data_IF_266242549817
#
_entry.id   IF_266242549817
#
_cell.length_a   1.000
_cell.length_b   1.000
_cell.length_c   1.000
_cell.angle_alpha   90.00
_cell.angle_beta   90.00
_cell.angle_gamma   90.00
#
_symmetry.space_group_name_H-M   'P 1'
#
loop_
_entity.id
_entity.type
_entity.pdbx_description
1 polymer ?
#
# COMPACT_ATOMS: atom_id res chain seq x y z
N UNK A 1 24.04 41.02 53.77
CA UNK A 1 22.77 41.91 52.90
C UNK A 1 23.16 40.74 51.09
N UNK A 2 21.85 40.21 51.03
CA UNK A 2 21.94 39.44 50.16
C UNK A 2 20.49 38.81 50.16
N UNK A 3 19.80 39.35 50.07
CA UNK A 3 18.26 39.90 49.20
C UNK A 3 17.92 38.33 48.43
N UNK A 4 17.31 37.27 48.55
CA UNK A 4 17.09 36.46 47.71
C UNK A 4 15.54 37.04 47.45
N UNK A 5 15.33 36.97 46.09
CA UNK A 5 14.44 37.10 45.03
C UNK A 5 13.55 35.71 45.14
N UNK A 6 12.81 35.78 45.87
CA UNK A 6 11.11 34.93 45.87
C UNK A 6 10.75 35.59 44.45
N UNK A 7 10.77 34.92 43.27
CA UNK A 7 10.05 35.24 42.05
C UNK A 7 8.59 34.26 42.60
N UNK A 8 7.86 35.16 42.99
CA UNK A 8 6.44 34.15 42.72
C UNK A 8 6.13 33.61 41.27
N UNK A 9 6.48 32.49 40.74
CA UNK A 9 6.10 32.19 39.35
C UNK A 9 4.56 32.57 39.66
N UNK A 10 4.00 33.42 38.95
CA UNK A 10 2.69 33.34 38.86
C UNK A 10 1.75 32.20 38.03
N UNK A 11 0.59 31.50 38.62
CA UNK A 11 -0.79 30.97 38.02
C UNK A 11 -0.27 31.35 36.47
N UNK A 12 0.04 30.48 35.90
CA UNK A 12 -0.16 30.52 34.42
C UNK A 12 -1.07 30.40 33.73
N UNK A 13 -1.89 31.27 33.31
CA UNK A 13 -3.23 31.90 32.91
C UNK A 13 -3.56 30.77 31.90
N UNK A 14 -4.92 29.42 32.45
CA UNK A 14 -5.70 28.77 31.86
C UNK A 14 -6.21 29.66 30.49
N UNK A 15 -6.17 28.81 29.47
CA UNK A 15 -5.86 29.26 27.91
C UNK A 15 -6.24 30.70 27.90
N UNK A 16 -5.28 31.55 27.04
CA UNK A 16 -5.12 33.02 26.55
C UNK A 16 -5.88 32.72 25.37
N UNK A 17 -7.04 33.23 24.69
CA UNK A 17 -7.27 33.80 23.30
C UNK A 17 -6.40 35.04 22.83
N UNK A 18 -6.27 34.94 21.68
CA UNK A 18 -5.57 36.21 21.00
C UNK A 18 -5.11 35.38 19.46
N UNK A 19 -4.23 36.51 18.65
CA UNK A 19 -4.38 36.66 17.64
C UNK A 19 -2.73 36.29 17.29
N UNK A 20 -1.59 36.10 17.52
CA UNK A 20 -0.25 35.70 17.82
C UNK A 20 -0.15 34.09 18.13
N UNK A 21 1.21 33.45 17.55
CA UNK A 21 1.22 32.15 17.91
C UNK A 21 1.20 31.58 19.33
N UNK A 22 0.91 30.36 20.25
CA UNK A 22 0.35 29.86 21.20
C UNK A 22 -0.85 30.35 21.63
N UNK A 23 -1.70 31.56 20.94
CA UNK A 23 -2.69 31.79 21.60
C UNK A 23 -3.68 31.13 20.70
N UNK A 24 -4.77 31.21 21.57
CA UNK A 24 -5.95 30.41 21.12
C UNK A 24 -6.69 31.08 20.53
N UNK A 25 -7.12 30.74 19.38
CA UNK A 25 -8.51 31.42 18.22
C UNK A 25 -9.45 32.15 19.37
N UNK A 26 -9.94 32.81 19.01
CA UNK A 26 -10.97 33.67 19.44
C UNK A 26 -12.32 33.05 19.82
N UNK A 27 -12.52 33.16 21.44
CA UNK A 27 -13.83 32.24 21.06
C UNK A 27 -13.57 30.57 21.54
N UNK A 28 -12.58 30.09 21.56
CA UNK A 28 -11.65 28.67 21.56
C UNK A 28 -11.58 28.31 22.54
N UNK A 29 -11.45 29.10 23.79
CA UNK A 29 -10.94 28.80 25.00
C UNK A 29 -12.29 28.35 25.51
N UNK A 30 -13.06 27.38 24.98
CA UNK A 30 -14.05 26.24 25.43
C UNK A 30 -14.47 25.12 26.01
N UNK A 31 -12.99 24.41 26.24
CA UNK A 31 -12.71 23.69 26.82
C UNK A 31 -12.69 23.26 28.07
N UNK A 32 -14.11 22.91 28.71
CA UNK A 32 -13.89 23.21 30.50
C UNK A 32 -13.72 21.92 31.06
N UNK A 33 -12.88 22.00 31.70
CA UNK A 33 -12.29 20.17 32.55
C UNK A 33 -12.06 20.64 34.06
N UNK A 34 -11.05 20.91 34.64
CA UNK A 34 -10.74 21.85 36.41
C UNK A 34 -10.50 23.07 35.65
N UNK A 35 -9.95 23.66 34.88
CA UNK A 35 -9.70 25.21 33.82
C UNK A 35 -10.35 24.87 32.77
N UNK A 36 -10.26 25.95 31.81
CA UNK A 36 -10.23 26.74 30.69
C UNK A 36 -8.88 25.62 29.68
N UNK A 37 -9.09 25.13 28.75
CA UNK A 37 -8.65 24.51 27.66
C UNK A 37 -9.07 25.13 25.93
N UNK A 38 -7.73 25.47 25.63
CA UNK A 38 -8.26 25.53 23.87
C UNK A 38 -8.75 24.57 22.97
N UNK A 39 -9.08 24.61 22.05
CA UNK A 39 -10.07 23.76 20.90
C UNK A 39 -9.07 23.95 19.69
N UNK A 40 -8.91 24.94 19.39
CA UNK A 40 -8.77 25.50 18.04
C UNK A 40 -7.28 26.73 17.98
N UNK A 41 -6.18 27.05 17.64
CA UNK A 41 -4.72 27.14 17.88
C UNK A 41 -5.48 28.50 16.72
N UNK A 42 -4.75 29.58 16.91
CA UNK A 42 -5.02 30.82 15.92
C UNK A 42 -3.84 30.82 15.21
N UNK A 43 -2.33 30.02 15.45
CA UNK A 43 -1.67 30.07 13.97
C UNK A 43 -1.69 28.41 13.53
N UNK A 44 -1.76 28.44 12.40
CA UNK A 44 -1.92 26.69 11.29
C UNK A 44 -1.09 26.16 11.36
N UNK A 45 0.60 26.63 11.75
CA UNK A 45 1.02 25.37 12.10
C UNK A 45 1.55 25.08 13.59
N UNK A 46 0.42 25.25 14.36
CA UNK A 46 0.89 24.65 15.66
C UNK A 46 -0.14 22.97 15.65
N UNK A 47 0.06 22.60 17.29
CA UNK A 47 -0.48 21.45 17.60
C UNK A 47 -1.08 21.79 18.78
N UNK A 48 -2.65 21.26 18.91
CA UNK A 48 -3.12 21.06 20.60
C UNK A 48 -3.20 20.27 20.95
N UNK A 49 -1.91 20.39 21.95
CA UNK A 49 -1.64 19.37 22.63
C UNK A 49 -1.69 19.34 24.41
N UNK A 50 -2.58 18.99 24.65
CA UNK A 50 -3.15 18.95 26.23
C UNK A 50 -3.93 20.59 26.66
N UNK A 51 -4.51 20.57 25.27
CA UNK A 51 -5.52 22.02 25.52
C UNK A 51 -4.24 23.16 25.42
N UNK A 52 -3.11 23.05 25.01
CA UNK A 52 -2.38 24.18 24.48
C UNK A 52 -1.70 24.15 23.16
N UNK A 53 -1.79 25.50 22.76
CA UNK A 53 -1.16 25.14 21.28
C UNK A 53 0.29 25.45 21.28
N UNK A 54 0.77 24.60 20.74
CA UNK A 54 2.26 24.22 20.80
C UNK A 54 2.88 24.43 19.52
N UNK A 55 4.27 25.43 19.15
CA UNK A 55 4.73 25.31 17.73
C UNK A 55 5.23 23.69 17.70
N UNK A 56 5.82 22.95 18.14
CA UNK A 56 6.01 21.68 17.95
C UNK A 56 5.07 20.10 18.05
N UNK A 57 5.40 19.44 17.22
CA UNK A 57 4.90 17.88 17.59
C UNK A 57 5.53 17.40 18.08
N UNK A 58 5.49 17.40 19.81
CA UNK A 58 6.15 16.52 20.74
C UNK A 58 5.89 15.14 20.69
N UNK A 59 6.82 14.09 20.10
CA UNK A 59 6.62 12.86 19.91
C UNK A 59 6.12 12.45 18.69
N UNK A 60 5.32 13.43 17.87
CA UNK A 60 4.86 13.09 16.81
C UNK A 60 2.84 12.80 17.46
N UNK A 61 3.07 13.41 18.37
CA UNK A 61 1.68 13.27 19.38
C UNK A 61 0.38 13.22 18.11
N UNK A 62 0.50 14.75 17.22
CA UNK A 62 -0.80 14.50 16.76
C UNK A 62 -0.22 14.20 15.32
N UNK A 63 -0.51 12.93 15.28
CA UNK A 63 -0.79 11.89 13.76
C UNK A 63 -0.52 12.77 12.47
N UNK A 64 -1.67 13.79 12.35
CA UNK A 64 -1.94 14.61 11.43
C UNK A 64 -3.12 16.45 11.75
N UNK A 65 -2.19 17.25 11.58
CA UNK A 65 -3.19 18.39 11.73
C UNK A 65 -3.60 19.21 10.84
N UNK A 66 -5.10 19.90 10.86
CA UNK A 66 -5.51 20.19 9.86
C UNK A 66 -5.65 22.00 10.06
N UNK A 67 -4.44 22.46 10.08
CA UNK A 67 -4.00 23.57 9.83
C UNK A 67 -4.49 24.67 10.75
N UNK A 68 -4.98 24.29 11.79
CA UNK A 68 -5.27 25.10 13.02
C UNK A 68 -5.18 24.46 14.52
N UNK A 69 -4.39 24.14 14.49
CA UNK A 69 -3.88 23.24 15.96
C UNK A 69 -4.57 21.97 16.13
N UNK A 70 -5.47 21.59 15.42
CA UNK A 70 -6.25 20.26 15.45
C UNK A 70 -6.07 19.01 14.79
N UNK A 71 -5.75 18.07 16.11
CA UNK A 71 -5.21 16.32 15.51
C UNK A 71 -6.68 15.57 14.58
N UNK A 72 -6.10 14.95 13.68
CA UNK A 72 -7.48 14.08 12.82
C UNK A 72 -7.24 12.73 14.16
N UNK A 73 -5.81 12.37 14.32
CA UNK A 73 -5.84 11.12 15.33
C UNK A 73 -4.49 11.50 16.44
N UNK A 74 -4.38 11.06 17.56
CA UNK A 74 -3.22 11.08 18.45
C UNK A 74 -2.56 9.46 18.78
N UNK A 75 -1.58 9.91 18.38
CA UNK A 75 -0.35 8.72 18.69
C UNK A 75 0.11 8.76 20.47
N UNK A 76 0.56 7.34 20.88
CA UNK A 76 1.26 6.86 21.77
C UNK A 76 0.00 7.25 23.12
N UNK A 77 0.35 7.51 24.82
CA UNK A 77 -0.58 7.43 25.57
C UNK A 77 -1.37 8.98 25.30
N UNK A 78 -2.26 9.22 24.37
CA UNK A 78 -2.83 10.62 24.23
C UNK A 78 -4.44 9.78 24.07
N UNK A 79 -5.55 10.67 24.46
CA UNK A 79 -6.79 10.23 23.90
C UNK A 79 -7.24 12.01 22.84
N UNK A 80 -7.58 11.43 21.80
CA UNK A 80 -8.27 12.44 21.31
C UNK A 80 -9.68 12.96 21.72
N UNK A 81 -9.82 14.77 21.96
CA UNK A 81 -10.59 15.02 22.74
C UNK A 81 -10.74 16.38 22.14
N UNK A 82 -11.98 16.75 22.00
CA UNK A 82 -12.44 18.20 21.23
C UNK A 82 -10.96 18.97 20.29
N UNK A 83 -11.05 18.15 19.42
CA UNK A 83 -9.97 18.57 18.45
C UNK A 83 -8.13 18.06 18.67
N UNK A 84 -8.19 17.91 20.10
CA UNK A 84 -6.41 17.86 20.84
C UNK A 84 -6.07 16.87 21.09
N UNK A 85 -5.06 16.56 21.43
CA UNK A 85 -4.55 14.83 22.09
C UNK A 85 -4.51 15.30 23.43
N UNK A 86 -4.87 14.94 24.41
CA UNK A 86 -4.68 14.87 25.90
C UNK A 86 -3.79 13.80 26.66
N UNK A 87 -2.85 13.70 27.14
CA UNK A 87 -2.09 13.21 27.92
C UNK A 87 -2.91 12.07 28.72
N UNK A 88 -3.14 10.88 28.43
CA UNK A 88 -3.67 9.50 29.83
C UNK A 88 -2.42 9.47 30.83
N UNK A 89 -3.11 9.67 32.27
CA UNK A 89 -2.28 9.12 33.41
C UNK A 89 -2.19 10.77 34.04
N UNK A 90 -2.28 11.94 33.15
CA UNK A 90 -1.77 13.03 33.75
C UNK A 90 -2.74 13.86 33.57
N UNK A 91 -2.78 15.12 34.03
CA UNK A 91 -3.61 16.01 34.36
C UNK A 91 -3.49 17.19 32.82
N UNK A 92 -4.42 17.65 31.69
CA UNK A 92 -5.72 17.68 31.89
C UNK A 92 -6.33 15.99 31.69
N UNK A 93 -5.91 15.36 31.06
CA UNK A 93 -6.31 13.97 30.38
C UNK A 93 -7.27 12.72 31.34
N UNK A 94 -6.61 13.13 32.42
CA UNK A 94 -7.76 12.19 33.40
C UNK A 94 -9.19 12.72 33.96
N UNK A 95 -8.97 14.05 33.45
CA UNK A 95 -10.74 14.69 33.60
C UNK A 95 -11.58 14.28 32.31
N UNK A 96 -10.70 14.06 30.91
CA UNK A 96 -11.65 13.22 30.37
C UNK A 96 -11.92 11.60 30.79
N UNK A 97 -10.94 10.95 30.62
CA UNK A 97 -10.84 9.91 30.79
C UNK A 97 -9.89 9.25 31.82
N UNK A 98 -10.49 8.65 33.05
CA UNK A 98 -9.34 7.97 34.35
C UNK A 98 -8.65 6.93 33.70
N UNK A 99 -7.25 6.86 33.93
CA UNK A 99 -6.68 5.98 33.87
C UNK A 99 -6.58 4.72 33.59
N UNK A 100 -7.86 3.56 34.75
CA UNK A 100 -8.16 2.73 34.86
C UNK A 100 -9.18 2.57 33.23
N UNK A 101 -9.83 3.21 32.94
CA UNK A 101 -10.93 3.34 32.05
C UNK A 101 -10.65 3.39 30.31
N UNK A 102 -9.04 3.75 30.03
CA UNK A 102 -8.08 4.07 29.29
C UNK A 102 -7.94 2.16 28.74
N UNK A 103 -7.53 1.67 27.43
CA UNK A 103 -7.43 0.67 26.68
C UNK A 103 -6.40 1.43 25.13
N UNK A 104 -6.08 0.37 24.78
CA UNK A 104 -5.69 0.79 23.82
C UNK A 104 -6.27 -0.69 22.38
N UNK A 105 -6.02 0.25 20.88
CA UNK A 105 -6.45 -0.54 19.63
C UNK A 105 -5.06 -0.34 19.03
N UNK A 106 -4.45 -0.66 18.37
CA UNK A 106 -3.67 -0.61 17.62
C UNK A 106 -2.44 0.90 17.82
N UNK A 107 -2.18 0.54 19.00
CA UNK A 107 -1.20 1.29 19.77
C UNK A 107 -2.10 2.94 20.15
N UNK A 108 -3.42 3.00 19.61
CA UNK A 108 -4.36 4.10 19.61
C UNK A 108 -4.61 4.23 21.39
N UNK A 109 -4.62 5.15 22.03
CA UNK A 109 -5.54 5.07 23.64
C UNK A 109 -6.87 5.29 22.90
N UNK A 110 -8.20 4.82 24.12
CA UNK A 110 -9.54 5.59 23.57
C UNK A 110 -9.34 5.32 24.69
N UNK A 111 -11.48 6.03 24.89
CA UNK A 111 -11.76 5.98 26.21
C UNK A 111 -12.56 4.68 26.44
N UNK A 112 -13.21 3.91 27.71
CA UNK A 112 -14.24 3.46 28.04
C UNK A 112 -15.45 3.57 28.63
N UNK A 113 -14.95 4.64 29.28
CA UNK A 113 -16.24 5.25 30.21
C UNK A 113 -15.76 7.27 30.51
N UNK A 114 -16.27 7.85 29.91
CA UNK A 114 -16.03 9.25 29.80
C UNK A 114 -16.50 9.96 31.32
N UNK A 115 -15.87 10.74 32.00
CA UNK A 115 -15.63 11.48 33.35
C UNK A 115 -16.65 12.76 32.98
N UNK A 116 -16.29 12.96 31.54
CA UNK A 116 -17.34 14.63 32.07
C UNK A 116 -19.02 14.43 31.67
N UNK A 117 -19.55 15.38 32.41
CA UNK A 117 -20.82 15.06 32.52
C UNK A 117 -22.01 15.03 31.34
N UNK A 118 -22.13 14.39 30.52
CA UNK A 118 -23.28 14.10 29.77
C UNK A 118 -22.65 13.49 28.37
N UNK A 119 -21.61 13.38 28.39
CA UNK A 119 -20.36 12.62 27.46
C UNK A 119 -20.33 11.23 27.39
N UNK A 120 -20.29 10.38 26.50
CA UNK A 120 -20.20 9.07 26.43
C UNK A 120 -19.00 8.67 25.32
N UNK A 121 -18.75 7.62 25.27
CA UNK A 121 -17.57 7.23 24.15
C UNK A 121 -18.24 6.76 23.08
N UNK A 122 -17.64 7.41 21.99
CA UNK A 122 -18.34 7.13 20.31
C UNK A 122 -16.49 7.29 19.66
N UNK A 123 -16.28 5.73 19.52
CA UNK A 123 -15.43 5.41 18.66
C UNK A 123 -14.15 5.62 19.29
N UNK A 124 -14.24 5.67 20.66
CA UNK A 124 -13.53 5.81 22.06
C UNK A 124 -12.69 7.02 22.48
N UNK A 125 -13.47 7.83 21.71
CA UNK A 125 -13.09 9.39 22.03
C UNK A 125 -14.71 10.29 22.83
N UNK A 126 -14.72 11.16 23.66
CA UNK A 126 -15.62 11.52 24.98
C UNK A 126 -16.41 12.24 24.27
N UNK A 127 -17.74 12.27 23.83
CA UNK A 127 -18.49 13.25 23.28
C UNK A 127 -19.97 13.71 23.62
N UNK A 128 -20.04 14.63 23.49
CA UNK A 128 -21.78 14.75 23.91
C UNK A 128 -23.07 14.29 22.92
N UNK A 129 -22.74 13.70 21.53
CA UNK A 129 -23.38 13.98 20.31
C UNK A 129 -23.24 12.07 20.34
N UNK A 130 -24.46 11.35 20.64
CA UNK A 130 -24.94 9.98 20.37
C UNK A 130 -25.36 9.40 19.04
N UNK A 131 -24.69 9.93 17.98
CA UNK A 131 -24.85 9.28 16.94
C UNK A 131 -26.03 8.30 16.45
N UNK A 132 -27.31 8.22 17.10
CA UNK A 132 -28.22 7.16 17.05
C UNK A 132 -27.83 6.60 18.01
N UNK A 133 -27.02 6.25 19.13
CA UNK A 133 -26.66 5.69 19.47
C UNK A 133 -27.29 5.72 20.87
N UNK A 134 -27.83 5.00 21.77
CA UNK A 134 -28.46 5.13 23.19
C UNK A 134 -26.88 5.17 24.37
N UNK A 135 -26.83 6.27 24.79
CA UNK A 135 -26.02 6.40 25.82
C UNK A 135 -26.36 7.08 26.84
N UNK A 136 -25.89 7.23 28.44
CA UNK A 136 -26.44 8.09 29.40
C UNK A 136 -27.64 8.10 29.66
N UNK A 137 -28.67 7.08 29.65
CA UNK A 137 -30.10 7.89 29.79
C UNK A 137 -30.25 8.39 31.08
N UNK A 138 -29.85 8.40 32.27
CA UNK A 138 -29.20 8.87 33.15
C UNK A 138 -28.14 10.26 33.40
N UNK A 139 -27.55 10.48 32.42
CA UNK A 139 -26.45 11.63 32.35
C UNK A 139 -24.67 11.40 32.89
N UNK A 140 -25.07 10.11 34.14
CA UNK A 140 -23.55 10.30 35.00
C UNK A 140 -23.24 9.10 35.16
N UNK A 141 -23.45 7.84 34.15
CA UNK A 141 -22.76 6.23 33.94
C UNK A 141 -21.37 6.49 32.91
N UNK A 142 -21.65 7.31 31.82
CA UNK A 142 -19.79 8.17 31.19
C UNK A 142 -19.76 7.15 30.10
N UNK A 143 -20.84 5.61 29.44
CA UNK A 143 -21.31 4.69 28.80
C UNK A 143 -21.95 5.09 28.42
N UNK A 144 -22.13 4.34 27.26
CA UNK A 144 -23.04 3.59 26.26
C UNK A 144 -23.75 2.64 26.55
N UNK A 145 -25.11 1.96 26.47
CA UNK A 145 -26.01 1.07 26.72
C UNK A 145 -25.89 -0.01 25.59
N UNK A 146 -26.45 0.70 24.46
CA UNK A 146 -26.48 -0.41 22.90
C UNK A 146 -26.08 0.80 22.28
N UNK A 147 -26.41 -0.01 20.78
CA UNK A 147 -25.61 0.74 19.66
C UNK A 147 -26.37 0.72 18.40
N UNK A 148 -26.48 1.76 17.92
CA UNK A 148 -27.71 1.73 16.67
C UNK A 148 -26.64 1.22 15.22
N UNK A 149 -27.62 1.48 14.02
CA UNK A 149 -27.09 1.47 13.06
C UNK A 149 -25.34 1.62 12.49
N UNK A 150 -24.65 0.75 12.16
CA UNK A 150 -23.21 0.62 11.83
C UNK A 150 -22.44 0.52 13.09
N UNK A 151 -22.91 1.07 13.99
CA UNK A 151 -22.37 0.51 15.38
C UNK A 151 -22.22 -0.68 16.07
N UNK A 152 -21.45 -1.16 16.61
CA UNK A 152 -21.35 -2.28 17.87
C UNK A 152 -21.06 -1.79 18.99
N UNK A 153 -21.38 -2.25 20.42
CA UNK A 153 -20.91 -2.38 21.50
C UNK A 153 -19.53 -2.79 22.22
N UNK A 154 -18.41 -1.86 22.25
CA UNK A 154 -17.50 -2.56 22.97
C UNK A 154 -17.00 -1.52 24.30
N UNK A 155 -16.24 -2.12 25.00
CA UNK A 155 -15.98 -1.73 26.54
C UNK A 155 -16.64 -0.51 27.24
N UNK A 156 -17.62 -0.58 26.73
CA UNK A 156 -18.58 0.53 27.70
C UNK A 156 -18.99 1.67 26.28
N UNK A 157 -18.82 1.57 25.16
CA UNK A 157 -18.94 2.44 23.92
C UNK A 157 -19.51 2.11 22.65
N UNK A 158 -20.04 2.93 21.70
CA UNK A 158 -19.82 2.86 20.47
C UNK A 158 -18.95 2.75 19.41
N UNK A 159 -19.12 1.88 18.68
CA UNK A 159 -17.27 1.54 17.59
C UNK A 159 -18.25 1.83 16.33
N UNK A 160 -18.11 2.50 14.94
CA UNK A 160 -17.94 2.24 13.79
C UNK A 160 -17.55 0.86 13.64
N UNK A 161 -18.24 0.14 12.44
CA UNK A 161 -17.72 -1.03 12.11
C UNK A 161 -17.09 -1.01 11.09
N UNK A 162 -16.97 0.03 10.16
CA UNK A 162 -16.25 0.33 8.73
C UNK A 162 -14.94 1.03 9.01
N UNK A 163 -14.65 1.68 10.17
CA UNK A 163 -13.68 2.83 10.38
C UNK A 163 -12.99 2.09 11.45
N UNK A 164 -11.21 3.13 11.83
CA UNK A 164 -10.90 3.26 12.92
C UNK A 164 -12.01 3.58 14.06
N UNK A 165 -11.91 3.01 15.14
CA UNK A 165 -10.78 1.72 15.83
C UNK A 165 -11.71 0.92 15.18
N UNK A 166 -12.97 0.92 15.16
CA UNK A 166 -13.92 -1.03 15.46
C UNK A 166 -13.77 -1.26 13.98
N UNK A 167 -13.07 -0.46 12.88
CA UNK A 167 -12.65 -2.06 11.98
C UNK A 167 -11.06 -2.73 11.87
N UNK A 168 -10.40 -2.52 13.30
CA UNK A 168 -9.39 -3.20 14.23
C UNK A 168 -10.23 -4.25 15.12
N UNK A 169 -11.35 -4.52 15.60
CA UNK A 169 -12.41 -5.47 16.43
C UNK A 169 -12.87 -6.05 15.36
N UNK A 170 -13.57 -5.23 14.92
CA UNK A 170 -14.94 -6.18 13.95
C UNK A 170 -14.59 -6.56 12.65
N UNK A 171 -14.47 -7.50 12.28
CA UNK A 171 -14.29 -7.73 10.77
C UNK A 171 -15.64 -7.52 9.93
N UNK A 172 -16.82 -7.55 10.62
CA UNK A 172 -17.83 -7.18 10.04
C UNK A 172 -18.20 -5.54 9.98
N UNK A 173 -18.16 -5.19 8.56
CA UNK A 173 -18.57 -3.85 7.79
C UNK A 173 -20.10 -3.41 7.61
N UNK A 174 -21.19 -4.93 7.68
CA UNK A 174 -22.77 -4.34 7.38
C UNK A 174 -23.08 -3.33 8.77
N UNK A 175 -23.65 -2.13 8.30
CA UNK A 175 -23.96 -1.42 9.02
C UNK A 175 -25.59 -2.29 9.32
N UNK A 176 -26.34 -2.92 8.60
CA UNK A 176 -27.68 -3.39 9.06
C UNK A 176 -27.53 -4.76 9.75
N UNK A 177 -26.27 -5.31 9.82
CA UNK A 177 -26.31 -7.11 10.39
C UNK A 177 -26.07 -6.42 11.64
N UNK A 178 -26.31 -7.68 12.41
CA UNK A 178 -25.76 -7.80 13.81
C UNK A 178 -25.89 -6.25 14.56
N UNK A 179 -27.02 -5.58 14.09
CA UNK A 179 -27.06 -3.80 14.62
C UNK A 179 -26.37 -3.87 16.38
N UNK A 180 -25.42 -2.99 16.46
CA UNK A 180 -25.25 -3.21 18.00
C UNK A 180 -24.16 -4.09 18.63
N UNK A 181 -23.86 -5.29 17.52
CA UNK A 181 -22.84 -5.99 17.88
C UNK A 181 -21.69 -6.25 17.00
N UNK A 182 -21.17 -7.17 17.20
CA UNK A 182 -19.75 -7.66 16.01
C UNK A 182 -20.45 -8.70 15.21
N UNK A 183 -20.80 -9.33 14.61
CA UNK A 183 -20.88 -10.46 13.88
C UNK A 183 -20.01 -11.59 13.58
N UNK A 184 -18.64 -10.59 13.85
CA UNK A 184 -17.71 -11.51 13.26
C UNK A 184 -16.14 -10.46 14.24
N UNK A 185 -15.72 -11.32 14.93
CA UNK A 185 -14.32 -10.67 15.58
C UNK A 185 -13.05 -10.66 14.52
N UNK A 186 -12.41 -9.65 14.85
CA UNK A 186 -10.87 -9.80 13.82
C UNK A 186 -9.76 -10.22 15.15
N UNK A 187 -8.82 -11.13 14.01
CA UNK A 187 -7.96 -11.29 14.60
C UNK A 187 -7.35 -10.86 16.24
N UNK A 188 -6.84 -11.56 17.00
CA UNK A 188 -6.51 -11.06 18.63
C UNK A 188 -7.76 -10.44 19.12
N UNK A 189 -9.28 -10.92 18.85
CA UNK A 189 -10.32 -11.04 19.85
C UNK A 189 -11.22 -11.76 19.32
N UNK A 190 -12.05 -12.42 20.70
CA UNK A 190 -12.88 -13.69 20.33
C UNK A 190 -14.16 -13.25 21.14
N UNK A 191 -15.42 -13.79 20.19
CA UNK A 191 -16.88 -13.38 20.68
C UNK A 191 -17.16 -14.12 22.47
N UNK A 192 -17.32 -13.41 23.21
CA UNK A 192 -17.70 -13.44 24.45
C UNK A 192 -19.31 -12.92 24.94
N UNK A 193 -20.17 -13.44 25.28
CA UNK A 193 -21.27 -12.89 25.29
C UNK A 193 -22.19 -11.71 24.17
N UNK A 194 -21.77 -11.89 23.08
CA UNK A 194 -21.78 -11.02 22.03
C UNK A 194 -21.09 -9.92 21.76
N UNK A 195 -19.88 -9.76 22.78
CA UNK A 195 -18.78 -8.58 22.34
C UNK A 195 -17.90 -9.31 22.04
N UNK A 196 -16.66 -8.20 21.52
CA UNK A 196 -15.07 -8.80 20.45
C UNK A 196 -14.64 -8.36 22.35
N UNK A 197 -13.86 -9.30 22.85
CA UNK A 197 -13.10 -9.57 24.01
C UNK A 197 -11.55 -9.52 23.07
N UNK A 198 -10.44 -8.46 23.72
CA UNK A 198 -9.24 -8.83 23.21
C UNK A 198 -8.54 -10.09 23.75
N UNK A 199 -8.11 -10.78 23.19
CA UNK A 199 -6.81 -11.53 23.86
C UNK A 199 -6.02 -10.77 25.17
N UNK A 200 -6.07 -12.03 26.26
CA UNK A 200 -4.57 -11.24 26.83
C UNK A 200 -3.26 -11.05 26.69
N UNK A 201 -2.83 -12.05 25.27
CA UNK A 201 -1.37 -12.30 25.36
C UNK A 201 -1.94 -11.39 24.06
N UNK A 202 -1.14 -10.33 23.22
CA UNK A 202 -1.07 -9.49 22.33
C UNK A 202 -0.39 -10.33 21.08
N UNK A 203 0.30 -11.45 21.20
CA UNK A 203 0.61 -12.11 20.54
C UNK A 203 0.02 -13.58 20.37
N UNK A 204 -1.56 -13.39 20.74
CA UNK A 204 -2.21 -14.49 20.05
C UNK A 204 -3.54 -13.87 19.56
N UNK A 205 -3.47 -15.01 18.31
CA UNK A 205 -4.50 -14.71 17.67
C UNK A 205 -5.89 -15.16 17.63
N UNK A 206 -6.17 -15.74 18.33
CA UNK A 206 -7.40 -16.50 18.95
C UNK A 206 -6.91 -16.98 20.15
N UNK A 207 -8.46 -16.50 21.03
CA UNK A 207 -8.11 -17.40 22.64
C UNK A 207 -9.14 -17.89 22.66
N UNK A 208 -9.33 -18.85 23.95
CA UNK A 208 -10.83 -19.99 23.75
C UNK A 208 -11.74 -18.68 24.71
N UNK A 209 -12.54 -19.38 25.38
CA UNK A 209 -13.29 -19.15 26.48
C UNK A 209 -13.07 -18.13 27.24
N UNK A 210 -11.75 -18.23 27.96
CA UNK A 210 -10.82 -17.62 28.53
C UNK A 210 -9.99 -16.53 28.14
N UNK A 211 -9.86 -15.71 27.69
CA UNK A 211 -8.92 -14.39 27.34
C UNK A 211 -7.67 -14.90 27.36
N UNK A 212 -6.98 -15.41 28.67
CA UNK A 212 -5.74 -16.20 29.01
C UNK A 212 -5.48 -17.11 27.64
N UNK A 213 -6.60 -17.89 27.46
CA UNK A 213 -5.78 -19.16 27.16
C UNK A 213 -5.92 -19.17 25.72
N UNK A 214 -4.84 -18.98 25.48
CA UNK A 214 -4.31 -18.88 23.79
C UNK A 214 -4.84 -20.35 22.59
N UNK A 215 -5.24 -20.16 21.66
CA UNK A 215 -5.54 -21.78 21.07
C UNK A 215 -4.83 -21.22 19.79
N UNK A 216 -4.70 -19.89 18.86
CA UNK A 216 -3.59 -19.62 18.37
C UNK A 216 -2.58 -18.41 18.56
N UNK A 217 -1.42 -18.53 17.84
CA UNK A 217 -0.65 -16.91 18.15
C UNK A 217 -0.41 -16.52 16.44
N UNK A 218 -0.17 -15.35 16.45
CA UNK A 218 0.15 -14.78 15.96
C UNK A 218 1.65 -15.35 14.96
N UNK A 219 1.92 -15.14 13.61
CA UNK A 219 2.92 -15.83 12.76
C UNK A 219 4.29 -15.12 13.63
N UNK A 220 5.16 -16.16 13.62
CA UNK A 220 6.24 -15.98 14.45
C UNK A 220 6.50 -15.97 16.15
N UNK A 221 5.34 -16.85 16.52
CA UNK A 221 5.02 -16.87 17.85
C UNK A 221 4.20 -19.06 17.20
N UNK A 222 5.20 -19.64 18.88
CA UNK A 222 4.49 -20.50 18.83
C UNK A 222 3.57 -21.18 20.01
N UNK A 223 2.74 -22.43 19.90
CA UNK A 223 1.55 -22.58 21.44
C UNK A 223 2.50 -22.77 21.96
N UNK A 224 2.86 -22.32 23.32
CA UNK A 224 3.42 -23.42 24.45
C UNK A 224 2.38 -23.56 25.33
N UNK A 225 2.07 -24.91 26.03
CA UNK A 225 0.84 -25.22 26.84
C UNK A 225 1.73 -25.93 28.08
N UNK A 226 2.85 -26.00 28.22
CA UNK A 226 3.52 -26.56 29.50
C UNK A 226 4.17 -25.53 30.40
N UNK A 227 4.42 -24.36 29.79
CA UNK A 227 4.71 -23.33 30.79
C UNK A 227 3.18 -22.59 31.73
N UNK A 228 2.16 -22.82 31.41
CA UNK A 228 1.03 -22.28 32.17
C UNK A 228 -0.03 -23.10 32.84
N UNK A 229 0.25 -24.27 33.59
CA UNK A 229 -0.98 -25.30 33.51
C UNK A 229 -1.97 -25.98 32.59
N UNK A 230 -1.54 -25.90 31.33
CA UNK A 230 -2.23 -26.15 30.54
C UNK A 230 -2.68 -24.97 29.18
N UNK A 231 -3.08 -23.77 29.97
CA UNK A 231 -3.50 -22.60 29.44
C UNK A 231 -2.36 -22.43 28.31
N UNK A 232 -3.15 -21.88 27.17
CA UNK A 232 -2.04 -21.99 25.85
C UNK A 232 -1.06 -20.15 26.02
N UNK A 233 0.36 -20.21 25.88
CA UNK A 233 1.12 -18.69 26.07
C UNK A 233 1.58 -18.86 24.35
N UNK A 234 1.60 -17.33 23.53
CA UNK A 234 2.71 -17.39 22.71
C UNK A 234 3.68 -17.07 23.02
N UNK A 235 4.95 -18.32 22.75
CA UNK A 235 6.15 -17.75 22.54
C UNK A 235 7.47 -17.65 21.10
N UNK A 236 7.36 -16.34 21.39
CA UNK A 236 8.52 -16.30 20.17
C UNK A 236 9.38 -17.30 19.48
N UNK A 237 8.93 -17.64 18.20
CA UNK A 237 10.10 -18.55 17.36
C UNK A 237 11.60 -17.54 17.67
N UNK A 238 12.31 -18.74 18.21
CA UNK A 238 13.84 -17.97 18.22
C UNK A 238 14.58 -17.54 17.07
N UNK A 239 14.73 -16.46 16.69
CA UNK A 239 15.67 -15.92 15.84
C UNK A 239 16.73 -16.49 15.62
N UNK A 240 17.55 -17.43 16.11
CA UNK A 240 18.89 -18.00 15.88
C UNK A 240 18.43 -19.42 15.31
N UNK A 241 17.41 -19.46 14.92
CA UNK A 241 16.84 -21.22 14.76
C UNK A 241 16.50 -20.41 12.82
N UNK A 242 16.08 -19.56 12.47
CA UNK A 242 15.85 -18.70 11.25
C UNK A 242 14.67 -19.28 11.26
N UNK A 243 13.46 -19.55 11.72
CA UNK A 243 11.83 -19.97 11.60
C UNK A 243 11.02 -18.27 11.33
N UNK A 244 10.74 -18.35 10.29
CA UNK A 244 9.60 -17.48 9.61
C UNK A 244 8.24 -18.02 10.92
N UNK A 245 8.10 -19.16 10.80
CA UNK A 245 7.23 -20.06 11.68
C UNK A 245 7.42 -21.28 12.38
N UNK A 246 6.96 -21.45 13.76
CA UNK A 246 7.39 -22.54 14.13
C UNK A 246 6.45 -23.34 15.03
N UNK A 247 6.60 -24.69 15.88
CA UNK A 247 5.84 -24.94 16.22
C UNK A 247 6.43 -25.61 17.82
N UNK A 248 7.62 -25.21 17.57
CA UNK A 248 8.69 -24.94 18.90
C UNK A 248 9.91 -24.69 18.86
N UNK A 249 10.61 -24.31 19.90
CA UNK A 249 12.29 -23.58 19.38
C UNK A 249 13.00 -24.91 19.20
N UNK A 250 13.78 -24.08 17.56
CA UNK A 250 14.12 -24.99 16.61
C UNK A 250 13.49 -26.17 15.48
N UNK A 251 12.16 -25.83 15.95
CA UNK A 251 11.25 -26.79 15.04
C UNK A 251 10.49 -25.68 14.11
N UNK A 252 10.71 -25.04 13.12
CA UNK A 252 10.61 -24.65 12.12
C UNK A 252 9.61 -25.15 11.32
N UNK A 253 8.42 -24.49 10.78
CA UNK A 253 7.17 -24.54 9.86
C UNK A 253 7.87 -23.61 8.39
N UNK A 254 7.99 -22.95 8.66
CA UNK A 254 8.90 -22.33 7.24
C UNK A 254 9.87 -21.71 8.04
N UNK A 255 10.85 -20.97 6.85
CA UNK A 255 12.07 -20.41 7.11
C UNK A 255 11.88 -18.33 6.79
N UNK A 256 12.70 -17.79 7.61
CA UNK A 256 12.77 -16.47 6.89
C UNK A 256 13.31 -16.84 5.61
N UNK A 257 13.19 -15.30 5.15
CA UNK A 257 14.11 -14.98 3.86
C UNK A 257 15.46 -15.07 3.81
N UNK A 258 15.97 -15.55 2.69
CA UNK A 258 17.28 -16.21 2.89
C UNK A 258 17.50 -17.73 3.73
N UNK A 259 17.03 -18.42 3.93
CA UNK A 259 16.60 -19.49 4.55
C UNK A 259 15.72 -20.53 3.74
N UNK A 260 16.16 -21.91 3.38
CA UNK A 260 15.39 -23.05 3.18
C UNK A 260 15.29 -23.78 3.97
N UNK A 261 13.77 -24.46 3.98
CA UNK A 261 13.70 -25.77 5.04
C UNK A 261 14.56 -27.41 4.51
N UNK A 262 15.26 -27.59 4.69
CA UNK A 262 15.94 -28.80 4.95
C UNK A 262 15.55 -29.99 5.65
N UNK A 263 14.39 -29.90 5.62
CA UNK A 263 13.21 -30.97 5.92
C UNK A 263 12.19 -31.56 5.00
N UNK A 264 11.48 -32.78 5.16
CA UNK A 264 10.47 -32.86 4.47
C UNK A 264 9.30 -33.67 5.06
N UNK A 265 9.44 -33.27 6.51
CA UNK A 265 8.45 -33.42 7.71
C UNK A 265 7.46 -32.55 7.93
N UNK A 266 6.47 -32.26 8.92
CA UNK A 266 5.97 -31.00 9.20
C UNK A 266 6.19 -29.89 9.67
N UNK A 267 7.62 -30.07 10.23
CA UNK A 267 8.35 -29.40 10.50
C UNK A 267 10.23 -29.85 10.54
N UNK A 268 11.06 -28.94 10.97
CA UNK A 268 12.48 -29.04 10.98
C UNK A 268 13.55 -28.11 10.67
N UNK A 269 14.44 -28.03 10.22
CA UNK A 269 15.20 -26.92 10.34
C UNK A 269 16.03 -25.67 9.96
N UNK A 270 16.02 -24.46 9.70
CA UNK A 270 16.06 -24.34 8.31
C UNK A 270 18.13 -23.71 8.10
N UNK A 271 17.75 -23.37 6.44
CA UNK A 271 19.67 -23.09 6.56
C UNK A 271 19.68 -22.57 5.15
N UNK A 272 20.84 -21.90 5.17
CA UNK A 272 21.16 -20.62 4.31
C UNK A 272 21.63 -20.84 3.31
N UNK A 273 20.55 -20.34 2.13
CA UNK A 273 20.51 -19.80 1.25
C UNK A 273 22.15 -20.14 0.24
N UNK A 274 22.57 -19.04 1.28
CA UNK A 274 24.33 -18.41 0.64
C UNK A 274 25.20 -20.08 1.48
N UNK A 275 25.19 -20.16 2.44
CA UNK A 275 26.07 -21.33 3.04
C UNK A 275 25.70 -22.53 3.23
N UNK A 276 24.57 -22.99 3.12
CA UNK A 276 23.80 -23.95 3.58
C UNK A 276 23.67 -24.69 4.88
N UNK A 277 24.50 -25.86 5.24
CA UNK A 277 24.15 -26.28 6.39
C UNK A 277 23.77 -27.72 7.17
N UNK A 278 24.28 -28.48 7.66
CA UNK A 278 24.01 -29.80 8.16
C UNK A 278 24.07 -30.90 6.78
N UNK A 279 24.77 -30.71 5.73
CA UNK A 279 25.49 -31.39 4.60
C UNK A 279 24.84 -30.81 3.65
N UNK A 280 23.88 -30.25 3.79
CA UNK A 280 22.92 -29.29 2.57
C UNK A 280 24.49 -28.25 2.04
N UNK A 281 24.34 -28.04 0.83
CA UNK A 281 25.54 -26.98 0.01
C UNK A 281 24.52 -25.71 -0.48
N UNK A 282 24.99 -24.20 0.22
CA UNK A 282 24.25 -23.03 -0.08
C UNK A 282 25.21 -22.65 -1.51
N UNK A 283 24.46 -22.08 -2.03
CA UNK A 283 24.59 -21.12 -3.08
C UNK A 283 25.61 -19.83 -2.92
N UNK A 284 26.90 -19.09 -3.07
CA UNK A 284 27.33 -18.73 -2.92
C UNK A 284 26.74 -17.16 -3.45
N UNK A 285 26.49 -15.99 -2.70
CA UNK A 285 25.92 -14.58 -2.91
C UNK A 285 24.65 -14.88 -3.12
N UNK A 286 23.70 -16.29 -2.66
CA UNK A 286 22.26 -16.21 -2.89
C UNK A 286 21.15 -15.37 -2.00
N UNK A 287 20.47 -14.83 -2.71
CA UNK A 287 19.48 -14.23 -1.43
C UNK A 287 18.00 -14.61 -1.03
N UNK A 288 17.47 -15.77 -2.02
CA UNK A 288 16.35 -16.69 -1.96
C UNK A 288 16.38 -17.61 -2.78
N UNK A 289 16.47 -19.17 -2.28
CA UNK A 289 16.34 -20.60 -2.67
C UNK A 289 15.37 -21.13 -2.50
N UNK A 290 15.06 -22.05 -3.24
CA UNK A 290 14.58 -23.65 -2.80
C UNK A 290 15.10 -24.55 -2.38
N UNK A 291 14.62 -25.29 -1.76
CA UNK A 291 15.08 -26.71 -1.07
C UNK A 291 16.15 -27.39 -2.47
N UNK A 292 16.51 -28.59 -1.81
CA UNK A 292 17.41 -29.23 -3.36
C UNK A 292 16.41 -29.95 -3.49
N UNK A 293 16.80 -30.19 -4.79
CA UNK A 293 15.79 -31.20 -5.69
C UNK A 293 15.66 -32.38 -5.15
N UNK A 294 15.30 -33.71 -5.00
CA UNK A 294 14.86 -34.79 -4.52
C UNK A 294 15.73 -35.47 -5.59
N UNK A 295 16.11 -35.60 -6.57
CA UNK A 295 17.28 -36.58 -7.28
C UNK A 295 18.29 -35.88 -7.43
N UNK A 296 19.01 -34.55 -6.71
CA UNK A 296 20.72 -34.30 -7.10
C UNK A 296 21.07 -34.78 -5.90
N UNK A 297 22.26 -35.30 -6.36
CA UNK A 297 23.20 -36.19 -5.17
C UNK A 297 23.96 -34.73 -4.26
N UNK A 298 23.62 -33.89 -4.99
CA UNK A 298 24.60 -32.96 -4.18
C UNK A 298 24.14 -31.86 -2.71
N UNK A 299 22.48 -32.29 -2.85
CA UNK A 299 22.13 -31.69 -1.84
C UNK A 299 22.37 -29.77 -2.16
N UNK A 300 22.05 -29.48 -2.99
CA UNK A 300 22.66 -28.03 -3.18
C UNK A 300 21.17 -27.49 -3.49
N UNK A 301 21.21 -26.12 -2.65
CA UNK A 301 20.26 -25.06 -2.65
C UNK A 301 20.22 -24.81 -4.33
N UNK A 302 18.77 -24.32 -4.89
CA UNK A 302 18.00 -23.94 -5.84
C UNK A 302 18.33 -22.32 -5.99
N UNK A 303 19.35 -21.63 -6.01
CA UNK A 303 19.53 -20.40 -5.64
C UNK A 303 17.88 -19.40 -7.10
N UNK A 304 16.81 -18.75 -6.05
CA UNK A 304 16.03 -18.24 -7.11
C UNK A 304 16.28 -16.49 -7.47
N UNK A 305 17.22 -15.87 -6.40
CA UNK A 305 17.63 -14.52 -6.48
C UNK A 305 18.66 -14.32 -6.18
N UNK A 306 19.76 -13.54 -6.86
CA UNK A 306 20.86 -13.39 -6.07
C UNK A 306 21.12 -11.99 -6.08
N UNK A 307 22.34 -11.56 -4.73
CA UNK A 307 22.57 -10.76 -4.37
C UNK A 307 23.06 -9.64 -5.19
N UNK A 308 23.02 -8.22 -4.91
CA UNK A 308 22.75 -7.27 -5.78
C UNK A 308 24.80 -6.68 -6.34
N UNK A 309 24.41 -7.22 -7.25
CA UNK A 309 25.70 -6.61 -8.05
C UNK A 309 25.95 -8.60 -8.98
N UNK A 310 24.95 -9.30 -8.74
CA UNK A 310 25.23 -11.07 -8.99
C UNK A 310 23.90 -10.81 -9.99
N UNK A 311 24.29 -12.25 -10.94
CA UNK A 311 23.64 -12.18 -11.88
C UNK A 311 22.86 -13.97 -11.36
N UNK A 312 21.86 -14.32 -11.75
CA UNK A 312 21.48 -15.75 -12.15
C UNK A 312 21.80 -16.42 -12.86
N UNK A 313 22.63 -17.54 -12.98
CA UNK A 313 23.19 -18.29 -14.10
C UNK A 313 22.52 -20.02 -13.70
N UNK A 314 21.42 -20.35 -14.76
CA UNK A 314 21.14 -21.84 -14.79
C UNK A 314 21.84 -22.75 -15.42
N UNK A 315 22.12 -23.79 -14.81
CA UNK A 315 22.66 -25.05 -15.97
C UNK A 315 21.85 -25.46 -16.75
N UNK A 316 22.58 -25.98 -18.01
CA UNK A 316 21.17 -26.36 -19.12
C UNK A 316 20.42 -27.06 -18.64
N UNK A 317 21.00 -27.90 -17.92
CA UNK A 317 19.74 -29.56 -17.72
C UNK A 317 18.66 -28.54 -16.49
N UNK A 318 19.07 -27.43 -16.09
CA UNK A 318 18.39 -26.52 -15.05
C UNK A 318 18.45 -27.34 -13.26
N UNK A 319 19.39 -28.22 -12.89
CA UNK A 319 19.65 -29.13 -12.06
C UNK A 319 20.14 -28.06 -10.69
N UNK A 320 21.20 -26.82 -11.27
CA UNK A 320 22.16 -26.03 -10.60
C UNK A 320 21.82 -24.86 -11.24
N UNK A 321 22.04 -23.87 -9.81
CA UNK A 321 22.26 -22.22 -10.00
C UNK A 321 23.59 -21.88 -9.78
N UNK A 322 24.15 -20.64 -9.62
CA UNK A 322 25.11 -20.04 -9.26
C UNK A 322 24.86 -18.58 -9.62
N UNK A 323 25.56 -18.08 -8.46
CA UNK A 323 25.25 -16.51 -8.37
C UNK A 323 26.92 -15.43 -9.04
N UNK A 324 26.77 -15.43 -10.23
CA UNK A 324 28.00 -15.03 -10.47
C UNK A 324 28.20 -13.29 -11.13
N UNK A 325 29.16 -12.89 -10.97
CA UNK A 325 29.50 -11.34 -10.62
C UNK A 325 29.58 -10.77 -12.78
N UNK A 326 29.61 -12.11 -13.50
CA UNK A 326 29.60 -11.16 -14.78
C UNK A 326 29.06 -12.55 -15.63
N UNK A 327 28.35 -12.52 -16.73
CA UNK A 327 27.50 -13.24 -17.38
C UNK A 327 29.12 -14.42 -18.13
N UNK A 328 28.68 -15.39 -18.37
CA UNK A 328 29.72 -16.11 -19.13
C UNK A 328 29.84 -15.55 -21.05
N UNK A 329 30.74 -15.75 -21.90
CA UNK A 329 30.61 -15.11 -23.03
C UNK A 329 29.85 -15.27 -24.02
N UNK A 330 29.28 -16.62 -23.83
CA UNK A 330 28.00 -17.47 -24.40
C UNK A 330 26.59 -16.51 -24.03
N UNK A 331 26.26 -15.95 -22.72
CA UNK A 331 25.21 -15.55 -22.36
C UNK A 331 25.21 -14.23 -22.32
N UNK A 332 24.34 -12.98 -21.79
CA UNK A 332 24.15 -11.82 -21.99
C UNK A 332 23.38 -11.45 -20.75
N UNK A 333 23.23 -10.52 -20.39
CA UNK A 333 22.72 -10.00 -19.19
C UNK A 333 21.48 -9.69 -19.53
N UNK A 334 20.32 -10.24 -18.93
CA UNK A 334 19.01 -9.67 -18.80
C UNK A 334 18.51 -9.31 -17.55
N UNK A 335 18.12 -8.02 -17.17
CA UNK A 335 17.87 -8.43 -15.86
C UNK A 335 19.05 -8.50 -15.04
N UNK A 336 18.66 -9.28 -13.78
CA UNK A 336 19.28 -9.74 -12.65
C UNK A 336 19.61 -11.28 -13.09
N UNK A 337 20.02 -11.76 -14.46
CA UNK A 337 19.90 -13.03 -14.78
C UNK A 337 21.09 -13.02 -16.09
N UNK A 338 21.08 -14.25 -16.50
CA UNK A 338 22.18 -14.47 -17.78
C UNK A 338 21.66 -15.51 -18.63
N UNK A 339 20.85 -14.91 -19.42
CA UNK A 339 19.99 -15.59 -20.41
C UNK A 339 20.99 -15.87 -21.79
N UNK A 340 20.68 -16.78 -22.70
CA UNK A 340 20.75 -16.95 -23.84
C UNK A 340 20.81 -16.39 -24.89
N UNK A 341 21.17 -14.76 -25.43
CA UNK A 341 21.23 -14.58 -26.81
C UNK A 341 20.52 -15.28 -27.69
N UNK A 342 18.92 -14.60 -27.64
CA UNK A 342 18.32 -14.98 -28.74
C UNK A 342 17.81 -13.89 -29.72
N UNK A 343 18.46 -13.79 -30.80
CA UNK A 343 18.13 -13.25 -31.89
C UNK A 343 17.01 -12.53 -32.00
N UNK A 344 16.97 -11.07 -32.00
CA UNK A 344 15.22 -10.56 -31.93
C UNK A 344 14.65 -10.30 -30.82
N UNK A 345 15.29 -11.14 -29.81
CA UNK A 345 14.07 -11.22 -28.57
C UNK A 345 14.51 -9.88 -27.53
N UNK A 346 13.40 -9.29 -26.98
CA UNK A 346 12.92 -7.77 -26.04
C UNK A 346 12.82 -8.75 -24.90
N UNK A 347 11.96 -9.59 -24.57
CA UNK A 347 11.76 -10.27 -23.14
C UNK A 347 11.94 -11.81 -23.33
N UNK A 348 12.76 -12.16 -21.98
CA UNK A 348 13.16 -13.90 -21.99
C UNK A 348 11.79 -14.08 -20.89
N UNK A 349 11.76 -15.33 -20.73
CA UNK A 349 10.70 -16.10 -20.13
C UNK A 349 11.79 -16.76 -18.84
N UNK A 350 11.02 -17.29 -17.91
CA UNK A 350 11.63 -17.90 -16.75
C UNK A 350 12.90 -19.32 -17.59
N UNK A 351 12.54 -19.89 -18.80
CA UNK A 351 13.40 -21.03 -18.86
C UNK A 351 14.30 -20.48 -20.41
N UNK A 352 14.97 -19.03 -20.02
CA UNK A 352 15.71 -18.72 -21.37
C UNK A 352 15.18 -18.56 -22.55
N UNK A 353 13.48 -18.69 -22.74
CA UNK A 353 13.14 -18.91 -23.60
C UNK A 353 12.49 -17.09 -24.38
N UNK A 354 12.63 -17.13 -25.23
CA UNK A 354 12.25 -15.17 -25.85
C UNK A 354 10.52 -15.62 -25.78
N UNK A 355 10.32 -14.42 -25.15
CA UNK A 355 7.92 -14.38 -24.62
C UNK A 355 8.43 -13.42 -25.26
N UNK A 356 8.89 -12.43 -25.97
CA UNK A 356 8.67 -10.96 -26.53
C UNK A 356 9.68 -10.85 -27.71
N UNK A 357 9.28 -10.88 -28.38
CA UNK A 357 10.36 -10.03 -29.55
C UNK A 357 10.56 -8.47 -29.65
N UNK A 358 11.28 -8.39 -30.05
CA UNK A 358 11.75 -6.55 -30.91
C UNK A 358 10.55 -6.38 -32.18
N UNK A 359 10.59 -5.26 -32.87
CA UNK A 359 10.27 -4.72 -33.92
C UNK A 359 10.31 -5.77 -35.24
N UNK A 360 9.45 -5.77 -36.26
CA UNK A 360 10.31 -6.60 -37.23
C UNK A 360 10.63 -7.92 -37.29
N UNK A 361 10.04 -8.61 -35.61
CA UNK A 361 10.47 -9.51 -35.67
C UNK A 361 8.84 -10.75 -35.12
N UNK A 362 8.51 -12.03 -35.41
CA UNK A 362 7.38 -12.74 -35.10
C UNK A 362 7.84 -13.69 -34.24
N UNK A 363 7.36 -14.22 -32.98
CA UNK A 363 7.20 -14.91 -31.75
C UNK A 363 6.89 -16.41 -32.21
N UNK A 364 7.40 -17.55 -32.44
CA UNK A 364 7.56 -18.96 -32.69
C UNK A 364 8.22 -19.53 -32.08
N UNK A 365 7.86 -20.42 -31.41
CA UNK A 365 8.38 -21.72 -30.37
C UNK A 365 9.12 -21.15 -29.04
N UNK A 366 9.10 -19.88 -28.85
CA UNK A 366 10.40 -19.02 -28.39
C UNK A 366 11.19 -18.77 -28.73
N UNK A 367 11.39 -19.09 -29.88
CA UNK A 367 12.45 -17.66 -30.82
C UNK A 367 11.91 -16.77 -31.63
N UNK A 368 12.86 -15.58 -31.78
CA UNK A 368 12.35 -14.65 -33.49
C UNK A 368 12.93 -15.05 -34.25
N UNK A 369 11.86 -15.12 -35.48
CA UNK A 369 11.99 -14.93 -36.61
C UNK A 369 11.90 -13.56 -37.29
N UNK A 370 12.70 -13.26 -38.38
CA UNK A 370 12.26 -11.85 -38.94
C UNK A 370 11.50 -12.01 -40.35
N UNK A 371 10.99 -10.56 -39.96
CA UNK A 371 9.87 -10.61 -40.79
C UNK A 371 10.31 -10.69 -42.08
N UNK A 372 10.12 -10.84 -42.95
CA UNK A 372 10.61 -10.91 -44.39
C UNK A 372 10.23 -9.58 -45.77
N UNK A 373 8.59 -8.83 -44.83
CA UNK A 373 8.67 -8.14 -45.94
C UNK A 373 8.87 -6.86 -44.84
N UNK A 374 9.21 -5.86 -46.04
CA UNK A 374 10.22 -4.77 -45.95
C UNK A 374 9.04 -3.42 -45.02
N UNK A 375 10.11 -2.87 -44.19
CA UNK A 375 9.35 -2.10 -43.08
C UNK A 375 7.79 -2.45 -42.45
N UNK A 376 7.62 -3.61 -42.19
CA UNK A 376 7.13 -4.51 -41.58
C UNK A 376 7.37 -4.30 -39.63
N UNK A 377 6.29 -3.86 -39.08
CA UNK A 377 6.62 -3.86 -37.42
C UNK A 377 6.18 -5.38 -37.07
N UNK A 378 5.05 -6.31 -37.03
CA UNK A 378 4.25 -7.12 -37.11
C UNK A 378 4.15 -8.21 -37.97
N UNK A 379 4.54 -9.61 -37.80
CA UNK A 379 3.91 -9.97 -38.99
C UNK A 379 3.82 -11.78 -37.97
N UNK A 380 2.76 -11.89 -37.26
CA UNK A 380 2.33 -12.84 -36.72
C UNK A 380 1.68 -13.93 -37.55
N UNK A 381 0.87 -13.42 -38.77
CA UNK A 381 0.49 -14.51 -39.22
C UNK A 381 1.22 -15.37 -40.39
N UNK A 382 2.37 -14.66 -40.46
CA UNK A 382 3.20 -15.33 -41.79
C UNK A 382 4.81 -13.95 -41.14
N UNK A 383 6.09 -15.05 -42.26
CA UNK A 383 7.02 -14.14 -42.29
C UNK A 383 7.18 -13.05 -43.36
N UNK A 384 6.61 -13.93 -44.57
CA UNK A 384 6.04 -13.16 -45.38
C UNK A 384 4.80 -12.35 -45.48
N UNK A 385 3.99 -12.24 -44.73
CA UNK A 385 3.06 -11.19 -44.45
C UNK A 385 2.92 -10.77 -43.46
N UNK A 386 2.78 -8.98 -43.84
CA UNK A 386 2.66 -8.27 -42.29
C UNK A 386 1.36 -8.15 -41.97
N UNK A 387 1.32 -7.90 -40.89
CA UNK A 387 -0.13 -7.75 -39.89
C UNK A 387 -0.11 -6.18 -39.21
N UNK A 388 1.01 -5.30 -38.96
CA UNK A 388 1.65 -3.80 -39.23
C UNK A 388 2.43 -3.33 -39.34
N UNK A 389 2.68 -2.03 -39.95
CA UNK A 389 3.46 -1.84 -40.78
C UNK A 389 4.07 -0.89 -40.00
N UNK A 390 5.72 -0.19 -40.19
CA UNK A 390 5.68 0.64 -39.53
C UNK A 390 5.76 1.55 -39.62
N UNK A 391 5.87 3.24 -38.50
CA UNK A 391 5.53 4.44 -38.81
C UNK A 391 5.71 4.81 -40.32
N UNK A 392 4.98 5.21 -40.79
CA UNK A 392 5.06 6.27 -42.16
C UNK A 392 4.61 5.25 -43.38
N UNK A 393 3.94 3.67 -43.04
CA UNK A 393 3.99 2.81 -44.50
C UNK A 393 2.19 2.55 -43.58
N UNK A 394 1.81 2.05 -44.82
CA UNK A 394 0.02 1.38 -45.15
C UNK A 394 -0.03 0.23 -45.33
N UNK A 395 -0.25 -0.93 -44.51
CA UNK A 395 -0.95 -2.20 -44.85
C UNK A 395 -1.59 -2.25 -46.19
N UNK A 396 -1.03 -3.45 -47.20
CA UNK A 396 -2.13 -3.21 -48.19
C UNK A 396 -1.35 -4.67 -49.08
N UNK A 397 -2.68 -5.79 -48.94
CA UNK A 397 -2.35 -7.08 -48.96
C UNK A 397 -1.04 -7.58 -48.48
N UNK A 398 -1.01 -7.03 -47.35
CA UNK A 398 0.09 -7.82 -46.61
C UNK A 398 1.54 -7.35 -46.72
N UNK A 399 1.40 -6.05 -47.67
CA UNK A 399 2.72 -5.57 -47.73
C UNK A 399 2.67 -4.01 -47.53
N UNK A 400 3.84 -3.49 -47.01
CA UNK A 400 4.02 -2.22 -46.27
C UNK A 400 3.79 -1.21 -47.34
N UNK A 401 3.21 -0.02 -47.84
CA UNK A 401 3.60 0.47 -48.63
C UNK A 401 3.57 1.93 -48.23
N UNK A 402 4.74 3.34 -48.89
CA UNK A 402 4.89 4.38 -48.07
C UNK A 402 3.11 4.95 -48.30
N UNK A 403 3.47 5.58 -46.77
CA UNK A 403 1.99 7.13 -46.99
C UNK A 403 2.57 8.28 -47.54
N UNK A 404 1.60 8.65 -47.64
CA UNK A 404 1.69 10.56 -48.40
C UNK A 404 2.61 11.26 -47.02
N UNK A 405 3.29 12.15 -47.68
CA UNK A 405 4.57 12.92 -46.79
C UNK A 405 3.79 13.61 -45.29
N UNK A 406 4.77 12.94 -44.92
CA UNK A 406 4.49 13.47 -43.15
C UNK A 406 3.77 12.48 -42.64
N UNK A 407 2.78 11.64 -42.96
CA UNK A 407 1.79 10.92 -42.58
C UNK A 407 2.59 9.64 -41.95
N UNK A 408 1.56 9.28 -40.70
CA UNK A 408 2.03 8.19 -39.70
C UNK A 408 1.49 7.27 -40.17
N UNK A 409 0.21 6.99 -40.42
CA UNK A 409 -0.56 6.00 -40.62
C UNK A 409 -1.44 6.31 -41.82
N UNK A 410 -1.95 5.33 -43.07
CA UNK A 410 -2.69 5.81 -43.32
C UNK A 410 -3.73 4.34 -43.92
N UNK A 411 -4.02 3.56 -42.77
CA UNK A 411 -5.31 2.65 -42.62
C UNK A 411 -5.44 1.98 -44.37
N UNK A 412 -4.10 1.45 -44.86
CA UNK A 412 -4.74 0.40 -46.35
C UNK A 412 -5.10 0.84 -47.13
N UNK A 413 -5.07 2.74 -47.33
CA UNK A 413 -4.90 3.19 -48.42
C UNK A 413 -4.22 4.52 -48.49
N UNK A 414 -2.90 4.46 -49.12
CA UNK A 414 -1.53 4.59 -49.07
C UNK A 414 -2.04 6.11 -49.67
N UNK A 415 -2.76 6.71 -49.95
CA UNK A 415 -3.23 8.08 -50.82
C UNK A 415 -4.08 8.50 -49.23
N UNK A 416 -4.41 7.83 -48.63
CA UNK A 416 -5.00 8.44 -47.30
C UNK A 416 -4.45 8.73 -45.87
N UNK A 417 -3.92 9.75 -45.40
CA UNK A 417 -3.20 10.01 -44.38
C UNK A 417 -4.44 9.92 -43.41
N UNK A 418 -4.07 9.14 -42.13
CA UNK A 418 -5.32 9.20 -41.26
C UNK A 418 -4.39 9.57 -39.77
N UNK A 419 -3.17 9.68 -39.61
CA UNK A 419 -2.78 10.56 -38.64
C UNK A 419 -1.14 10.92 -39.00
N UNK A 420 -0.69 12.02 -38.33
CA UNK A 420 0.68 12.67 -38.77
C UNK A 420 1.72 11.74 -37.40
N UNK A 421 2.73 12.08 -38.07
CA UNK A 421 4.30 11.63 -37.50
C UNK A 421 4.67 12.93 -36.42
N UNK A 422 4.52 13.92 -36.97
CA UNK A 422 4.31 15.04 -35.53
C UNK A 422 2.75 15.17 -35.33
N UNK A 423 2.76 15.34 -33.78
CA UNK A 423 1.52 15.61 -33.30
C UNK A 423 0.77 17.21 -33.64
N UNK A 424 1.74 17.80 -34.21
CA UNK A 424 1.10 19.32 -34.05
C UNK A 424 0.92 19.78 -35.52
N UNK A 425 1.35 18.57 -36.26
CA UNK A 425 0.90 19.28 -37.96
C UNK A 425 -0.75 18.90 -37.75
N UNK A 426 -1.19 19.33 -39.45
CA UNK A 426 -2.12 19.09 -39.66
C UNK A 426 -2.33 18.36 -40.56
N UNK A 427 -3.66 17.46 -40.76
CA UNK A 427 -3.82 15.94 -42.17
C UNK A 427 -4.39 17.37 -42.94
N UNK A 428 -3.91 17.30 -44.72
CA UNK A 428 -4.15 17.87 -45.56
C UNK A 428 -6.19 17.98 -45.93
N UNK A 429 -6.32 19.40 -46.71
CA UNK A 429 -7.82 19.16 -46.97
C UNK A 429 -8.09 17.96 -47.95
N UNK A 430 -7.07 17.66 -48.70
CA UNK A 430 -7.62 16.22 -49.32
C UNK A 430 -7.33 15.24 -48.65
N UNK A 431 -6.41 15.17 -47.59
CA UNK A 431 -6.55 14.06 -46.67
C UNK A 431 -5.10 13.32 -47.04
N UNK A 432 -4.10 13.59 -47.87
CA UNK A 432 -3.43 12.98 -48.49
C UNK A 432 -1.79 12.77 -48.09
N UNK A 433 -1.82 13.84 -46.78
CA UNK A 433 -0.12 14.87 -46.42
C UNK A 433 -0.44 14.91 -45.08
N UNK A 434 0.89 15.36 -44.33
CA UNK A 434 0.55 16.50 -43.18
C UNK A 434 1.20 17.75 -43.72
N UNK A 435 0.37 18.71 -42.95
CA UNK A 435 0.65 20.25 -43.48
C UNK A 435 0.94 20.99 -42.24
N UNK A 436 1.96 21.64 -41.76
CA UNK A 436 2.86 22.41 -40.56
C UNK A 436 1.38 23.82 -40.41
N UNK A 437 0.62 24.25 -41.33
CA UNK A 437 -0.51 25.32 -41.33
C UNK A 437 -1.53 24.94 -42.39
N UNK A 438 -2.76 25.45 -41.73
CA UNK A 438 -3.88 25.51 -43.06
C UNK A 438 -3.93 26.37 -44.40
N UNK A 439 -4.44 25.67 -45.17
CA UNK A 439 -4.26 27.07 -46.59
C UNK A 439 -5.36 27.75 -45.88
N UNK A 440 -5.49 28.99 -47.42
CA UNK A 440 -6.37 29.98 -47.44
C UNK A 440 -7.53 29.20 -47.73
N UNK A 441 -9.07 29.67 -47.30
CA UNK A 441 -10.21 29.06 -47.47
C UNK A 441 -10.07 27.73 -46.56
N UNK A 442 -9.94 27.78 -45.01
CA UNK A 442 -9.74 26.49 -44.70
C UNK A 442 -9.80 26.51 -43.28
N UNK A 443 -10.06 25.66 -42.45
CA UNK A 443 -10.36 25.84 -41.19
C UNK A 443 -9.71 24.76 -40.43
N UNK A 444 -8.90 25.31 -39.08
CA UNK A 444 -8.50 24.17 -38.70
C UNK A 444 -9.39 23.30 -37.89
N UNK A 445 -9.71 21.90 -37.99
CA UNK A 445 -10.45 21.16 -37.01
C UNK A 445 -9.35 20.05 -36.06
N UNK A 446 -9.94 20.31 -34.42
CA UNK A 446 -9.33 19.39 -33.73
C UNK A 446 -10.43 18.52 -32.72
N UNK A 447 -9.93 17.35 -33.07
CA UNK A 447 -11.28 16.45 -32.04
C UNK A 447 -10.95 16.28 -30.71
N UNK A 448 -9.85 16.77 -30.48
CA UNK A 448 -8.79 15.95 -29.16
C UNK A 448 -7.38 15.56 -29.05
N UNK A 449 -7.44 14.94 -30.49
CA UNK A 449 -6.53 13.70 -30.39
C UNK A 449 -5.37 13.98 -31.74
N UNK A 450 -6.40 14.58 -32.87
CA UNK A 450 -5.14 15.10 -34.28
C UNK A 450 -6.08 16.43 -34.81
N UNK A 451 -5.00 17.03 -35.65
CA UNK A 451 -5.44 18.23 -36.58
C UNK A 451 -5.63 17.93 -37.54
N UNK A 452 -6.94 18.23 -38.18
CA UNK A 452 -7.30 18.23 -39.54
C UNK A 452 -7.45 19.27 -40.16
N UNK A 453 -7.60 19.89 -42.03
CA UNK A 453 -8.09 21.38 -41.96
C UNK A 453 -9.23 20.61 -43.05
N UNK A 454 -10.16 21.59 -43.46
CA UNK A 454 -10.95 21.86 -43.99
C UNK A 454 -11.71 22.71 -44.60
N UNK A 455 -11.95 22.41 -45.76
CA UNK A 455 -12.44 23.83 -46.88
C UNK A 455 -13.47 24.35 -46.17
N UNK A 456 -13.45 25.34 -46.18
CA UNK A 456 -14.77 26.47 -46.09
C UNK A 456 -16.08 26.10 -47.20
N UNK A 457 -17.11 25.96 -47.12
CA UNK A 457 -18.21 25.30 -48.19
C UNK A 457 -18.48 25.36 -49.00
N UNK A 458 -17.34 26.68 -49.69
CA UNK A 458 -17.62 27.30 -51.11
C UNK A 458 -16.31 26.50 -51.55
N UNK A 459 -15.46 25.92 -51.16
CA UNK A 459 -13.90 25.26 -51.65
C UNK A 459 -14.19 23.37 -51.62
N UNK A 460 -13.25 22.94 -52.51
CA UNK A 460 -13.08 21.86 -52.65
C UNK A 460 -11.73 21.54 -52.46
N UNK A 461 -10.82 20.45 -51.93
CA UNK A 461 -9.73 20.61 -52.21
C UNK A 461 -9.36 20.47 -53.56
N UNK A 462 -7.74 21.14 -53.81
CA UNK A 462 -7.23 21.01 -55.37
C UNK A 462 -6.76 19.36 -55.51
N UNK A 463 -6.66 19.04 -56.78
CA UNK A 463 -5.76 17.78 -56.97
C UNK A 463 -4.67 17.20 -56.23
N UNK A 464 -3.99 17.99 -56.02
CA UNK A 464 -2.55 17.61 -55.04
C UNK A 464 -2.80 17.68 -53.77
N UNK A 465 -4.64 17.76 -53.34
CA UNK A 465 -5.01 18.03 -51.98
C UNK A 465 -4.09 19.29 -51.17
N UNK A 466 -3.86 19.58 -51.43
CA UNK A 466 -3.11 20.83 -50.60
C UNK A 466 -3.13 22.31 -50.29
N UNK A 467 -4.65 22.51 -51.42
CA UNK A 467 -5.20 23.85 -51.46
C UNK A 467 -6.99 23.85 -51.22
N UNK A 468 -7.01 24.63 -51.15
CA UNK A 468 -8.83 24.62 -51.11
C UNK A 468 -9.23 25.92 -52.69
N UNK A 469 -9.80 24.96 -53.82
CA UNK A 469 -10.16 25.98 -54.60
C UNK A 469 -11.71 26.05 -55.01
N UNK A 470 -12.35 26.89 -55.77
CA UNK A 470 -13.62 27.07 -55.53
C UNK A 470 -14.36 26.31 -56.38
#
# INVERSE_FOLDING_TARGET
MILAWMTLAGALASCREGILDGDCFLLSCDVILDQVYCSVCTAMTEFLIDGQCLPNNVDNTCRHSFGNGTCDSCAGPYLSYRGGCYRVGEEPGNFICKPEDVFYVDGTALCRKCVVYGEFPIDGSCTKKAHGNRCGTKGYEGTCESCGTGYFYHNGGCYLKNRFPGNKICADSSAIEHVGHCGTCLDGYETYKGECLACEDANCRKCGISMSDCEICHDGYYLDRDANEGKGVCVPCSPANNCETCIADGECISCVRGFFAGFMGPSGQCFSCDKGGDGYTGVPHCQTCLPPHPNTPDLAAFCTECADGFYLLVSDDRTQTRCVASCPKDKVRYSNRCVTELQGCHNYGRNDECVKCVSGYRLVDGICERCEVDNCEACASSSSVCDTCEAGYGLEDGACNPCGKGCRTCNGDTSVCTMCLVRWEYISPGRNCCISTCPEHSSDVYDGELGSCECHSNYKPSDDGLRCEQ
#
